data_IF_002895042290
#
_entry.id   IF_002895042290
#
_cell.length_a   1.000
_cell.length_b   1.000
_cell.length_c   1.000
_cell.angle_alpha   90.00
_cell.angle_beta   90.00
_cell.angle_gamma   90.00
#
_symmetry.space_group_name_H-M   'P 1'
#
loop_
_entity.id
_entity.type
_entity.pdbx_description
1 polymer ?
#
# COMPACT_ATOMS: atom_id res chain seq x y z
N UNK A 1 29.85 57.91 -0.32
CA UNK A 1 30.42 56.88 0.77
C UNK A 1 28.95 57.00 1.57
N UNK A 2 28.68 55.48 1.83
CA UNK A 2 28.40 54.83 2.74
C UNK A 2 27.83 55.04 4.05
N UNK A 3 26.52 54.13 3.19
CA UNK A 3 25.60 53.25 4.66
C UNK A 3 25.32 51.84 4.21
N UNK A 4 25.80 51.00 4.32
CA UNK A 4 25.59 49.52 3.98
C UNK A 4 24.40 49.53 4.10
N UNK A 5 23.65 47.99 3.18
CA UNK A 5 22.76 47.43 3.72
C UNK A 5 23.48 45.90 3.72
N UNK A 6 23.49 45.87 4.96
CA UNK A 6 23.63 44.96 5.67
C UNK A 6 22.67 43.60 4.88
N UNK A 7 22.99 42.93 4.17
CA UNK A 7 22.27 41.75 3.48
C UNK A 7 22.59 40.76 4.93
N UNK A 8 21.62 40.22 6.06
CA UNK A 8 21.75 39.71 7.28
C UNK A 8 22.79 38.56 7.13
N UNK A 9 23.97 38.64 7.70
CA UNK A 9 25.22 37.31 7.62
C UNK A 9 23.94 36.44 8.18
N UNK A 10 23.71 35.12 7.39
CA UNK A 10 24.20 33.64 7.89
C UNK A 10 25.06 33.76 8.96
N UNK A 11 23.85 33.55 10.64
CA UNK A 11 24.73 33.22 11.55
C UNK A 11 25.52 31.94 11.65
N UNK A 12 26.24 31.47 12.10
CA UNK A 12 26.78 29.86 12.14
C UNK A 12 26.10 28.66 13.04
N UNK A 13 25.43 29.60 13.49
CA UNK A 13 24.04 28.76 14.35
C UNK A 13 22.85 28.48 13.03
N UNK A 14 22.68 29.36 12.05
CA UNK A 14 21.51 29.22 11.33
C UNK A 14 21.94 28.39 10.37
N UNK A 15 23.44 28.61 9.66
CA UNK A 15 24.30 27.61 8.67
C UNK A 15 24.32 26.09 9.37
N UNK A 16 24.28 26.13 10.29
CA UNK A 16 25.01 24.35 11.49
C UNK A 16 23.76 23.80 11.44
N UNK A 17 22.62 24.26 11.66
CA UNK A 17 21.07 24.07 11.80
C UNK A 17 20.32 24.18 10.25
N UNK A 18 20.55 24.64 9.53
CA UNK A 18 20.30 24.47 7.73
C UNK A 18 21.04 23.24 6.90
N UNK A 19 22.75 22.77 7.61
CA UNK A 19 23.14 21.77 7.36
C UNK A 19 22.74 20.90 7.81
N UNK A 20 22.31 20.51 8.96
CA UNK A 20 21.69 19.47 10.28
C UNK A 20 20.53 19.25 9.38
N UNK A 21 19.53 19.92 8.65
CA UNK A 21 18.27 19.77 8.41
C UNK A 21 18.43 19.71 6.78
N UNK A 22 19.75 19.76 5.94
CA UNK A 22 19.73 19.28 4.43
C UNK A 22 19.91 18.04 4.79
N UNK A 23 21.08 17.10 5.88
CA UNK A 23 21.30 15.97 6.29
C UNK A 23 19.64 14.96 6.48
N UNK A 24 19.35 15.60 7.26
CA UNK A 24 18.06 14.71 8.03
C UNK A 24 17.10 14.72 6.38
N UNK A 25 16.66 15.71 5.67
CA UNK A 25 16.31 15.61 4.38
C UNK A 25 17.05 14.72 3.49
N UNK A 26 17.81 14.90 2.99
CA UNK A 26 19.24 13.50 2.24
C UNK A 26 18.72 12.32 3.39
N UNK A 27 19.18 12.19 4.36
CA UNK A 27 18.70 10.57 4.88
C UNK A 27 17.31 10.14 4.73
N UNK A 28 16.37 10.97 5.22
CA UNK A 28 15.07 10.86 5.12
C UNK A 28 15.04 9.97 3.31
N UNK A 29 15.21 10.75 2.36
CA UNK A 29 15.25 10.32 0.98
C UNK A 29 15.71 9.44 0.41
N UNK A 30 16.78 9.34 0.97
CA UNK A 30 17.72 7.94 1.26
C UNK A 30 16.65 6.88 1.15
N UNK A 31 16.26 6.99 2.54
CA UNK A 31 15.82 5.55 3.26
C UNK A 31 14.16 5.21 2.27
N UNK A 32 13.67 6.38 2.35
CA UNK A 32 12.59 6.42 1.40
C UNK A 32 12.77 5.58 -0.12
N UNK A 33 13.78 6.30 -0.46
CA UNK A 33 14.14 5.54 -2.43
C UNK A 33 14.43 3.95 -1.51
N UNK A 34 15.48 3.94 -0.69
CA UNK A 34 16.27 2.48 -0.12
C UNK A 34 14.79 1.57 0.49
N UNK A 35 13.97 2.27 0.82
CA UNK A 35 12.43 1.07 0.80
C UNK A 35 12.17 1.05 -0.12
N UNK A 36 11.74 2.26 -1.45
CA UNK A 36 10.46 1.84 -2.21
C UNK A 36 11.60 1.10 -3.60
N UNK A 37 12.74 1.54 -3.98
CA UNK A 37 13.39 0.92 -4.90
C UNK A 37 14.41 -0.13 -5.01
N UNK A 38 14.38 -0.80 -3.75
CA UNK A 38 15.85 -2.00 -2.91
C UNK A 38 14.74 -2.98 -3.91
N UNK A 39 14.82 -4.47 -4.45
CA UNK A 39 14.68 -5.23 -5.43
C UNK A 39 14.58 -6.18 -3.72
N UNK A 40 13.49 -6.88 -3.86
CA UNK A 40 13.85 -8.17 -2.74
C UNK A 40 14.56 -9.48 -3.61
N UNK A 41 15.17 -9.94 -2.69
CA UNK A 41 16.13 -11.33 -3.31
C UNK A 41 15.53 -12.30 -3.93
N UNK A 42 14.12 -12.48 -3.41
CA UNK A 42 13.61 -13.50 -3.76
C UNK A 42 12.44 -12.77 -4.74
N UNK A 43 11.93 -13.52 -5.23
CA UNK A 43 10.46 -13.32 -6.18
C UNK A 43 9.62 -14.03 -5.94
N UNK A 44 8.66 -12.76 -5.97
CA UNK A 44 7.52 -13.08 -5.77
C UNK A 44 6.42 -14.45 -6.18
N UNK A 45 5.61 -14.41 -5.00
CA UNK A 45 5.22 -16.36 -5.36
C UNK A 45 3.69 -15.33 -6.29
N UNK A 46 3.74 -14.15 -6.47
CA UNK A 46 2.51 -13.72 -7.64
C UNK A 46 3.26 -13.38 -8.51
N UNK A 47 4.61 -13.59 -9.05
CA UNK A 47 5.31 -13.09 -10.04
C UNK A 47 5.16 -13.97 -11.23
N UNK A 48 4.56 -13.80 -12.31
CA UNK A 48 4.98 -14.43 -13.18
C UNK A 48 4.32 -13.97 -14.60
N UNK A 49 4.68 -14.46 -15.79
CA UNK A 49 4.12 -14.43 -17.20
C UNK A 49 2.56 -14.40 -17.08
N UNK A 50 1.86 -13.61 -17.13
CA UNK A 50 -0.07 -13.62 -17.14
C UNK A 50 -0.64 -14.05 -18.38
N UNK A 51 -1.57 -15.00 -18.53
CA UNK A 51 -2.52 -15.61 -19.48
C UNK A 51 -3.57 -14.86 -19.61
N UNK A 52 -4.58 -14.96 -20.65
CA UNK A 52 -5.43 -14.39 -21.14
C UNK A 52 -6.89 -14.56 -20.23
N UNK A 53 -6.53 -15.74 -19.16
CA UNK A 53 -7.76 -15.68 -18.10
C UNK A 53 -7.59 -15.35 -16.84
N UNK A 54 -8.55 -14.84 -16.69
CA UNK A 54 -8.89 -14.18 -14.86
C UNK A 54 -9.83 -14.65 -13.85
N UNK A 55 -9.41 -15.45 -12.70
CA UNK A 55 -10.25 -15.94 -11.39
C UNK A 55 -10.29 -14.63 -10.90
N UNK A 56 -11.29 -14.81 -10.11
CA UNK A 56 -12.06 -13.92 -9.38
C UNK A 56 -12.60 -14.80 -7.96
N UNK A 57 -12.46 -14.00 -6.95
CA UNK A 57 -12.95 -14.51 -5.61
C UNK A 57 -12.81 -13.33 -4.77
N UNK A 58 -14.44 -13.98 -3.77
CA UNK A 58 -14.62 -12.96 -2.98
C UNK A 58 -14.62 -13.25 -1.37
N UNK A 59 -14.44 -12.18 -0.61
CA UNK A 59 -14.66 -12.62 0.78
C UNK A 59 -14.91 -11.28 1.92
N UNK A 60 -16.17 -11.35 2.68
CA UNK A 60 -16.66 -10.17 3.37
C UNK A 60 -16.68 -10.91 4.81
N UNK A 61 -16.30 -9.53 5.46
CA UNK A 61 -16.28 -9.75 7.52
C UNK A 61 -16.75 -8.32 8.05
N UNK A 62 -17.15 -8.74 9.11
CA UNK A 62 -18.00 -7.57 9.86
C UNK A 62 -16.98 -6.23 9.93
N UNK A 63 -17.60 -4.98 9.40
CA UNK A 63 -16.29 -4.03 9.55
C UNK A 63 -16.06 -3.43 11.05
N UNK A 64 -17.04 -3.47 11.90
CA UNK A 64 -17.10 -2.95 13.31
C UNK A 64 -16.48 -4.08 14.14
N UNK A 65 -16.71 -5.17 13.91
CA UNK A 65 -15.93 -6.54 14.60
C UNK A 65 -14.35 -6.58 14.01
N UNK A 66 -14.17 -6.56 12.25
CA UNK A 66 -12.54 -6.14 12.38
C UNK A 66 -11.55 -4.87 12.60
N UNK A 67 -13.04 -3.75 12.93
CA UNK A 67 -12.08 -2.46 13.62
C UNK A 67 -11.84 -2.64 14.62
N UNK A 68 -12.26 -2.35 15.39
CA UNK A 68 -12.75 -2.67 16.92
C UNK A 68 -12.13 -3.76 17.25
N UNK A 69 -11.61 -4.71 16.68
CA UNK A 69 -10.80 -5.90 17.38
C UNK A 69 -9.29 -5.58 17.26
N UNK A 70 -8.77 -4.69 15.55
CA UNK A 70 -7.53 -4.58 16.06
C UNK A 70 -7.30 -3.36 16.92
N UNK A 71 -8.21 -2.67 16.59
CA UNK A 71 -7.74 -0.95 17.53
C UNK A 71 -7.93 -1.26 18.90
N UNK A 72 -8.42 -2.70 19.52
CA UNK A 72 -8.51 -3.26 21.29
C UNK A 72 -7.20 -3.80 21.34
N UNK A 73 -6.72 -4.65 20.42
CA UNK A 73 -6.11 -5.69 20.28
C UNK A 73 -4.28 -4.64 20.26
N UNK A 74 -4.19 -3.57 19.55
CA UNK A 74 -2.56 -2.91 19.17
C UNK A 74 -3.38 -1.36 18.75
N UNK A 75 -4.07 -0.92 18.86
CA UNK A 75 -4.07 0.29 18.41
C UNK A 75 -4.34 1.03 16.87
N UNK A 76 -4.58 -0.48 16.40
CA UNK A 76 -4.43 -0.91 14.83
C UNK A 76 -5.69 0.34 14.28
N UNK A 77 -5.19 0.50 13.02
CA UNK A 77 -6.45 0.87 12.08
C UNK A 77 -7.31 0.33 11.59
N UNK A 78 -8.17 -0.17 10.84
CA UNK A 78 -8.68 -0.81 9.73
C UNK A 78 -7.91 -0.99 8.43
N UNK A 79 -7.27 0.03 7.79
CA UNK A 79 -6.23 -0.68 7.21
C UNK A 79 -5.18 -1.35 7.08
N UNK A 80 -4.64 -1.04 8.68
CA UNK A 80 -3.56 -2.00 8.94
C UNK A 80 -4.07 -3.82 9.14
N UNK A 81 -5.32 -3.48 10.14
CA UNK A 81 -6.13 -4.61 10.06
C UNK A 81 -6.40 -5.70 8.49
N UNK A 82 -6.78 -5.04 7.78
CA UNK A 82 -6.54 -5.49 6.34
C UNK A 82 -5.34 -6.37 5.79
N UNK A 83 -4.44 -5.84 5.66
CA UNK A 83 -2.61 -5.89 6.03
C UNK A 83 -2.82 -6.98 6.16
N UNK A 84 -3.05 -6.66 7.35
CA UNK A 84 -2.56 -8.40 8.55
C UNK A 84 -3.79 -9.85 8.27
N UNK A 85 -4.71 -9.32 7.96
CA UNK A 85 -5.50 -10.30 7.71
C UNK A 85 -5.03 -10.90 5.61
N UNK A 86 -4.98 -10.57 4.93
CA UNK A 86 -4.08 -10.66 3.77
C UNK A 86 -3.20 -11.38 3.75
N UNK A 87 -2.10 -10.65 4.84
CA UNK A 87 -1.09 -11.63 5.37
C UNK A 87 -1.14 -13.15 5.80
N UNK A 88 -1.56 -13.22 6.40
CA UNK A 88 -2.38 -14.33 7.26
C UNK A 88 -2.78 -15.40 6.12
N UNK A 89 -3.78 -14.82 5.36
CA UNK A 89 -4.56 -15.52 3.68
C UNK A 89 -3.12 -15.85 3.23
N UNK A 90 -2.33 -15.37 2.69
CA UNK A 90 -1.38 -15.32 2.02
C UNK A 90 -0.30 -16.50 2.24
N UNK A 91 0.21 -16.72 3.95
CA UNK A 91 0.67 -17.75 4.79
C UNK A 91 0.44 -18.94 4.60
N UNK A 92 -1.31 -19.12 4.83
CA UNK A 92 -2.49 -20.46 4.39
C UNK A 92 -2.09 -20.54 3.08
N UNK A 93 -2.66 -19.81 2.29
CA UNK A 93 -2.74 -20.49 0.39
C UNK A 93 -1.15 -20.93 -0.07
N UNK A 94 -0.12 -20.20 0.86
CA UNK A 94 1.55 -21.09 0.39
C UNK A 94 1.38 -21.73 1.01
N UNK A 95 0.95 -21.68 2.36
CA UNK A 95 1.23 -23.17 2.97
C UNK A 95 0.41 -24.83 2.60
N UNK A 96 -0.91 -24.33 2.14
CA UNK A 96 -1.66 -25.53 1.73
C UNK A 96 -1.10 -26.13 0.35
N UNK A 97 0.06 -24.99 0.15
CA UNK A 97 0.33 -25.96 -1.47
C UNK A 97 2.09 -26.15 -1.37
N UNK A 98 2.30 -26.42 -0.06
CA UNK A 98 3.44 -26.96 0.35
C UNK A 98 5.15 -26.25 -0.38
N UNK A 99 4.46 -24.68 -0.85
CA UNK A 99 5.34 -23.88 -0.83
C UNK A 99 6.39 -23.10 0.25
N UNK A 100 7.16 -22.70 -0.22
CA UNK A 100 8.11 -22.38 1.17
C UNK A 100 7.78 -20.44 1.23
N UNK A 101 7.17 -20.71 2.35
CA UNK A 101 6.37 -19.31 2.93
C UNK A 101 7.83 -18.12 3.01
N UNK A 102 8.20 -17.15 2.49
CA UNK A 102 9.05 -15.86 2.48
C UNK A 102 8.58 -15.40 3.89
N UNK A 103 9.37 -15.10 4.65
CA UNK A 103 9.38 -14.36 6.17
C UNK A 103 8.72 -12.74 5.78
N UNK A 104 8.47 -12.18 4.44
CA UNK A 104 7.60 -10.96 4.33
C UNK A 104 7.06 -11.15 2.68
N UNK A 105 6.37 -10.56 1.84
CA UNK A 105 5.60 -10.16 0.86
C UNK A 105 4.98 -8.08 0.91
N UNK A 106 5.82 -7.84 -0.12
CA UNK A 106 5.76 -6.23 0.04
C UNK A 106 4.55 -6.08 -0.77
N UNK A 107 3.68 -4.76 0.20
CA UNK A 107 2.34 -4.75 -0.66
C UNK A 107 2.40 -3.94 -1.05
N UNK A 108 1.80 -3.30 -2.29
CA UNK A 108 2.08 -1.54 -2.38
C UNK A 108 0.69 -1.21 -2.30
N UNK A 109 0.16 0.09 -1.32
CA UNK A 109 -0.59 0.71 -0.57
C UNK A 109 -0.90 1.95 -1.15
N UNK A 110 -1.86 2.41 -1.53
CA UNK A 110 -2.29 3.71 -2.33
C UNK A 110 -2.53 4.40 -1.03
N UNK A 111 -2.29 5.68 -1.02
CA UNK A 111 -2.22 6.45 0.21
C UNK A 111 -3.74 7.73 -0.51
N UNK A 112 -4.21 8.07 0.29
CA UNK A 112 -4.97 9.70 0.23
C UNK A 112 -4.16 10.60 0.53
N UNK A 113 -3.72 11.32 0.00
CA UNK A 113 -3.10 12.96 0.00
C UNK A 113 -3.92 14.35 -0.09
N UNK A 114 -5.29 13.95 -0.48
CA UNK A 114 -6.18 14.88 -0.11
C UNK A 114 -5.93 15.60 1.55
N UNK A 115 -5.99 17.12 1.52
CA UNK A 115 -6.44 17.96 2.64
C UNK A 115 -7.24 18.82 2.64
N UNK A 116 -8.51 18.62 3.46
CA UNK A 116 -9.58 19.22 3.53
C UNK A 116 -10.37 19.39 2.64
N UNK A 117 -10.74 20.18 1.97
CA UNK A 117 -12.22 20.45 0.88
C UNK A 117 -11.63 20.57 -0.55
N UNK A 118 -10.74 19.80 -1.04
CA UNK A 118 -10.03 20.33 -1.83
C UNK A 118 -10.83 19.54 -2.98
N UNK A 119 -11.44 19.64 -3.88
CA UNK A 119 -12.69 19.21 -4.92
C UNK A 119 -11.86 19.00 -6.58
N UNK A 120 -10.11 18.79 -6.33
CA UNK A 120 -9.80 18.76 -7.30
C UNK A 120 -9.64 17.03 -7.21
N UNK A 121 -9.59 16.40 -8.15
CA UNK A 121 -9.50 14.94 -8.94
C UNK A 121 -8.33 14.13 -8.56
N UNK A 122 -8.47 12.74 -7.95
CA UNK A 122 -7.63 11.66 -7.13
C UNK A 122 -6.33 12.02 -7.26
N UNK A 123 -5.97 12.46 -5.98
CA UNK A 123 -4.67 12.66 -5.24
C UNK A 123 -3.96 11.86 -4.50
N UNK A 124 -4.01 10.84 -5.20
CA UNK A 124 -3.28 9.69 -4.38
C UNK A 124 -1.97 9.08 -5.04
N UNK A 125 -1.33 8.84 -3.39
CA UNK A 125 0.45 8.56 -3.40
C UNK A 125 0.11 7.12 -3.09
N UNK A 126 1.55 6.51 -2.89
CA UNK A 126 1.86 4.98 -2.31
C UNK A 126 2.89 4.68 -1.79
N UNK A 127 3.03 3.92 -0.66
CA UNK A 127 3.96 3.34 0.14
C UNK A 127 3.95 1.83 -0.53
N UNK A 128 5.17 1.25 0.35
CA UNK A 128 5.00 -0.53 -0.05
C UNK A 128 5.20 -1.14 1.15
N UNK A 129 4.12 -1.54 1.64
CA UNK A 129 4.72 -2.18 3.50
C UNK A 129 4.90 -3.72 3.48
N UNK A 130 6.29 -4.07 4.16
CA UNK A 130 6.64 -5.94 4.17
C UNK A 130 5.27 -5.90 4.93
N UNK A 131 4.34 -7.55 4.58
CA UNK A 131 3.33 -7.93 4.80
C UNK A 131 4.08 -9.28 5.39
N UNK A 132 4.35 -9.61 6.84
CA UNK A 132 4.81 -10.77 7.36
C UNK A 132 4.07 -11.92 7.23
N UNK A 133 4.41 -12.78 6.86
CA UNK A 133 3.71 -13.79 6.80
C UNK A 133 4.22 -14.83 8.18
N UNK A 134 5.28 -14.87 8.47
CA UNK A 134 6.18 -16.15 9.33
C UNK A 134 5.64 -15.59 10.97
N UNK A 135 4.82 -14.69 11.08
CA UNK A 135 4.66 -13.96 12.61
C UNK A 135 3.92 -15.53 13.30
N UNK A 136 3.82 -15.24 14.78
CA UNK A 136 3.36 -16.71 15.32
C UNK A 136 1.80 -16.25 15.95
N UNK A 137 1.55 -15.41 14.92
CA UNK A 137 0.18 -15.12 15.21
C UNK A 137 -0.58 -13.91 14.69
N UNK A 138 -1.85 -13.82 14.86
CA UNK A 138 -2.30 -12.38 13.89
C UNK A 138 -1.88 -11.46 14.82
N UNK A 139 -2.03 -11.22 16.10
CA UNK A 139 -1.78 -9.80 16.51
C UNK A 139 -0.31 -9.26 16.59
N UNK A 140 0.43 -10.57 16.30
CA UNK A 140 2.03 -10.17 16.23
C UNK A 140 2.42 -9.42 14.92
N UNK A 141 1.20 -10.40 14.29
CA UNK A 141 1.31 -9.41 12.31
C UNK A 141 0.95 -8.16 12.35
N UNK A 142 -0.09 -7.68 12.96
CA UNK A 142 -0.56 -6.71 13.70
C UNK A 142 0.32 -6.03 13.98
N UNK A 143 0.55 -6.01 14.65
CA UNK A 143 1.58 -4.84 15.73
C UNK A 143 2.49 -4.64 14.64
N UNK A 144 3.11 -5.50 13.75
CA UNK A 144 4.53 -5.45 12.92
C UNK A 144 4.27 -4.66 11.93
N UNK A 145 3.03 -4.62 11.12
CA UNK A 145 2.38 -3.99 10.14
C UNK A 145 2.11 -2.34 10.69
N UNK A 146 1.47 -2.52 11.92
CA UNK A 146 1.21 -1.22 12.62
C UNK A 146 1.89 -0.21 12.82
N UNK A 147 3.16 -0.58 13.12
CA UNK A 147 4.78 -0.08 13.51
C UNK A 147 5.40 0.58 12.40
N UNK A 148 5.19 -0.74 11.37
CA UNK A 148 5.66 0.23 10.26
C UNK A 148 5.00 1.17 9.11
N UNK A 149 3.43 0.93 9.56
CA UNK A 149 2.72 1.99 8.52
C UNK A 149 2.64 3.17 9.43
N UNK A 150 3.03 3.01 10.61
CA UNK A 150 3.00 4.69 11.47
C UNK A 150 4.31 5.10 11.17
N UNK A 151 5.09 4.43 11.12
CA UNK A 151 6.85 5.29 10.80
C UNK A 151 6.63 5.88 9.48
N UNK A 152 5.80 4.96 8.23
CA UNK A 152 5.99 5.88 7.07
C UNK A 152 5.19 6.82 6.98
N UNK A 153 3.94 6.22 7.78
CA UNK A 153 3.03 8.13 7.93
C UNK A 153 3.99 9.06 8.97
N UNK A 154 4.25 9.10 9.83
CA UNK A 154 4.84 10.24 10.59
C UNK A 154 6.08 10.71 9.65
N UNK A 155 6.34 9.55 8.66
CA UNK A 155 7.85 10.30 7.91
C UNK A 155 7.49 11.15 6.78
N UNK A 156 5.94 10.87 6.45
CA UNK A 156 5.27 11.69 5.28
C UNK A 156 6.12 11.32 4.23
N UNK A 157 6.40 9.92 3.63
CA UNK A 157 6.85 8.76 2.69
C UNK A 157 6.32 9.13 1.52
N UNK A 158 4.62 9.04 1.62
CA UNK A 158 3.97 9.12 0.28
C UNK A 158 4.42 10.71 -0.06
N UNK A 159 4.26 11.71 0.81
CA UNK A 159 4.21 13.15 0.28
C UNK A 159 5.71 13.17 -0.61
N UNK A 160 6.90 12.63 0.34
CA UNK A 160 7.88 12.53 -0.41
C UNK A 160 8.35 11.73 -1.96
N UNK A 161 7.55 10.89 -1.84
CA UNK A 161 7.43 10.03 -3.36
C UNK A 161 6.16 10.55 -4.31
N UNK A 162 4.84 11.35 -3.60
CA UNK A 162 4.69 12.20 -4.89
C UNK A 162 5.44 13.54 -5.43
N UNK A 163 5.96 14.38 -4.42
CA UNK A 163 6.56 15.21 -5.15
C UNK A 163 7.98 14.83 -5.97
N UNK A 164 8.63 13.35 -5.56
CA UNK A 164 9.59 13.51 -6.74
C UNK A 164 8.67 13.12 -7.88
N UNK A 165 8.00 12.02 -7.79
CA UNK A 165 7.49 12.13 -9.33
C UNK A 165 7.03 13.20 -9.83
N UNK A 166 6.10 13.93 -9.52
CA UNK A 166 5.82 15.35 -10.14
C UNK A 166 6.89 16.10 -10.45
N UNK A 167 8.22 16.28 -10.04
CA UNK A 167 9.38 16.89 -10.34
C UNK A 167 10.17 16.23 -11.62
N UNK A 168 9.72 14.75 -11.61
CA UNK A 168 10.36 14.27 -12.93
C UNK A 168 9.43 14.09 -13.80
N UNK A 169 7.73 14.34 -13.68
CA UNK A 169 7.19 14.52 -15.14
C UNK A 169 7.59 15.81 -15.45
N UNK A 170 7.63 17.03 -14.77
CA UNK A 170 8.15 18.11 -15.32
C UNK A 170 9.57 18.47 -15.86
N UNK A 171 10.24 17.29 -15.97
CA UNK A 171 11.38 17.20 -16.95
C UNK A 171 11.54 16.47 -18.04
N UNK A 172 10.82 15.27 -18.19
CA UNK A 172 10.34 14.85 -19.25
C UNK A 172 9.01 13.43 -19.49
N UNK A 173 8.29 13.52 -19.98
CA UNK A 173 7.36 12.37 -20.17
C UNK A 173 7.90 11.16 -20.09
N UNK A 174 9.38 11.09 -21.04
CA UNK A 174 9.98 9.60 -20.90
C UNK A 174 10.66 9.55 -19.88
N UNK A 175 11.32 10.35 -19.44
CA UNK A 175 11.46 10.38 -17.79
C UNK A 175 10.29 9.80 -16.96
N UNK A 176 9.38 10.26 -16.96
CA UNK A 176 8.14 9.86 -16.27
C UNK A 176 7.63 8.65 -16.37
N UNK A 177 7.61 8.16 -17.82
CA UNK A 177 7.35 6.56 -18.21
C UNK A 177 8.65 5.39 -17.64
N UNK A 178 9.39 5.79 -17.92
CA UNK A 178 10.65 5.00 -17.17
C UNK A 178 10.71 4.82 -15.68
N UNK A 179 10.23 6.16 -14.84
CA UNK A 179 9.98 6.20 -13.23
C UNK A 179 8.64 5.21 -13.13
N UNK A 180 7.31 5.06 -13.92
CA UNK A 180 6.38 4.18 -13.93
C UNK A 180 6.60 2.59 -14.02
N UNK A 181 6.89 2.52 -15.01
CA UNK A 181 7.89 1.19 -15.25
C UNK A 181 8.60 0.37 -14.13
N UNK A 182 9.86 1.54 -13.27
CA UNK A 182 10.57 0.93 -12.57
C UNK A 182 9.14 1.16 -11.01
N UNK A 183 8.73 1.48 -11.06
CA UNK A 183 7.70 1.46 -10.09
C UNK A 183 6.75 0.42 -10.40
N UNK A 184 6.57 -0.08 -11.17
CA UNK A 184 5.86 -1.95 -11.43
C UNK A 184 6.98 -2.83 -11.43
N UNK A 185 7.72 -2.56 -11.02
CA UNK A 185 8.96 -4.03 -10.92
C UNK A 185 8.45 -4.88 -9.93
N UNK A 186 8.26 -6.34 -10.26
CA UNK A 186 7.52 -7.10 -8.91
C UNK A 186 8.43 -7.56 -8.32
N UNK A 187 9.76 -7.45 -8.29
CA UNK A 187 10.73 -7.22 -7.81
C UNK A 187 10.45 -6.39 -5.91
N UNK A 188 10.26 -5.47 -6.53
CA UNK A 188 10.15 -4.05 -5.35
C UNK A 188 8.36 -4.56 -4.57
N UNK A 189 7.72 -4.67 -5.13
CA UNK A 189 6.54 -5.48 -4.56
C UNK A 189 5.72 -6.07 -5.56
N UNK A 190 4.95 -7.42 -4.29
CA UNK A 190 4.35 -8.67 -4.78
C UNK A 190 3.09 -8.43 -5.50
N UNK A 191 2.16 -7.57 -4.43
CA UNK A 191 1.00 -7.45 -4.84
C UNK A 191 0.41 -5.95 -4.43
N UNK A 192 -0.88 -5.43 -5.03
CA UNK A 192 -1.27 -4.28 -5.16
C UNK A 192 -3.09 -4.81 -4.26
N UNK A 193 -2.56 -3.93 -2.57
CA UNK A 193 -3.62 -3.90 -2.06
C UNK A 193 -4.53 -2.49 -2.34
N UNK A 194 -5.79 -2.35 -2.75
CA UNK A 194 -6.53 -0.89 -2.99
C UNK A 194 -7.84 -0.99 -2.08
N UNK A 195 -7.78 0.24 -1.09
CA UNK A 195 -8.90 0.39 0.30
C UNK A 195 -9.34 1.52 -0.17
N UNK A 196 -10.16 0.88 -0.89
CA UNK A 196 -11.52 2.25 -0.89
C UNK A 196 -12.75 2.72 -0.06
N UNK A 197 -13.21 3.62 0.30
CA UNK A 197 -14.31 3.76 1.61
C UNK A 197 -15.36 3.84 0.30
N UNK A 198 -16.25 3.03 0.81
CA UNK A 198 -17.64 3.02 -0.40
C UNK A 198 -18.70 3.25 0.94
N UNK A 199 -19.90 3.46 0.38
CA UNK A 199 -20.78 3.95 1.07
C UNK A 199 -21.03 4.15 2.27
N UNK A 200 -21.33 4.55 3.60
CA UNK A 200 -21.62 4.17 4.89
C UNK A 200 -23.19 4.04 5.08
N UNK A 201 -23.78 3.90 4.01
CA UNK A 201 -25.93 4.41 4.26
C UNK A 201 -26.20 3.07 3.48
N UNK A 202 -27.21 2.39 3.39
CA UNK A 202 -27.53 1.45 2.52
C UNK A 202 -27.61 1.68 1.02
N UNK A 203 -27.60 1.66 -0.29
CA UNK A 203 -28.00 1.77 -1.14
C UNK A 203 -28.77 0.67 -1.63
N UNK A 204 -29.55 0.91 -2.66
CA UNK A 204 -30.52 0.14 -3.22
C UNK A 204 -30.50 1.20 -5.32
N UNK A 205 -30.91 0.23 -5.77
CA UNK A 205 -31.22 -0.37 -7.41
C UNK A 205 -32.16 -0.88 -7.52
N UNK A 206 -33.40 0.13 -8.39
CA UNK A 206 -34.45 -0.08 -8.48
C UNK A 206 -35.34 -0.13 -7.27
N UNK A 207 -35.05 -0.03 -6.12
CA UNK A 207 -35.95 -0.14 -4.89
C UNK A 207 -35.32 -1.12 -4.01
N UNK A 208 -34.57 -2.11 -4.78
CA UNK A 208 -33.91 -3.04 -3.92
C UNK A 208 -32.74 -3.41 -3.16
N UNK A 209 -32.16 -3.29 -2.13
CA UNK A 209 -31.13 -3.10 -1.72
C UNK A 209 -30.35 -4.09 -1.87
N UNK A 210 -28.64 -3.28 -1.91
CA UNK A 210 -27.57 -4.11 -2.18
C UNK A 210 -26.92 -4.89 -0.85
N UNK A 211 -26.67 -6.03 -1.33
CA UNK A 211 -26.59 -6.81 -0.17
C UNK A 211 -24.94 -7.09 -0.03
N UNK A 212 -24.15 -6.53 -1.01
CA UNK A 212 -22.74 -6.42 -1.05
C UNK A 212 -22.06 -5.61 -2.40
N UNK A 213 -20.80 -5.17 -2.05
CA UNK A 213 -20.25 -4.28 -3.00
C UNK A 213 -19.09 -4.79 -2.56
N UNK A 214 -18.43 -4.99 -4.32
CA UNK A 214 -16.82 -5.91 -4.31
C UNK A 214 -16.22 -4.77 -5.40
N UNK A 215 -14.70 -4.69 -5.09
CA UNK A 215 -14.06 -4.01 -6.11
C UNK A 215 -13.34 -4.82 -6.58
N UNK A 216 -12.75 -4.70 -7.90
CA UNK A 216 -11.61 -5.61 -9.12
C UNK A 216 -10.73 -5.14 -9.89
N UNK A 217 -9.76 -5.03 -9.60
CA UNK A 217 -8.66 -4.57 -10.55
C UNK A 217 -8.24 -5.71 -11.00
N UNK A 218 -7.69 -4.92 -12.28
CA UNK A 218 -6.84 -5.88 -13.58
C UNK A 218 -5.59 -6.17 -13.29
N UNK A 219 -5.45 -7.09 -13.60
CA UNK A 219 -3.94 -7.65 -13.02
C UNK A 219 -2.89 -7.65 -14.32
N UNK A 220 -2.24 -7.71 -13.97
CA UNK A 220 -0.80 -6.84 -14.85
C UNK A 220 0.19 -7.79 -15.01
N UNK A 221 1.73 -7.52 -16.03
CA UNK A 221 2.46 -8.64 -16.05
C UNK A 221 3.01 -8.69 -14.90
N UNK A 222 3.68 -9.76 -14.51
CA UNK A 222 4.23 -10.29 -13.02
C UNK A 222 3.66 -9.81 -12.20
N UNK A 223 2.45 -9.62 -12.04
CA UNK A 223 1.45 -9.24 -10.68
C UNK A 223 -0.04 -9.91 -11.36
N UNK A 224 0.01 -11.43 -10.53
CA UNK A 224 -0.69 -11.98 -11.25
C UNK A 224 -1.87 -12.01 -10.26
N UNK A 225 -1.69 -11.20 -9.11
CA UNK A 225 -3.08 -10.75 -8.20
C UNK A 225 -2.80 -9.66 -7.88
N UNK A 226 -4.40 -9.14 -7.62
CA UNK A 226 -4.69 -7.98 -7.26
C UNK A 226 -5.86 -8.00 -6.21
N UNK A 227 -5.72 -7.06 -5.19
CA UNK A 227 -7.01 -7.23 -4.24
C UNK A 227 -7.35 -5.90 -4.38
N UNK A 228 -8.91 -5.95 -4.11
CA UNK A 228 -9.61 -4.50 -3.93
C UNK A 228 -10.06 -5.04 -2.57
N UNK A 229 -10.13 -3.85 -1.65
CA UNK A 229 -11.18 -3.54 -0.62
C UNK A 229 -11.74 -2.49 -0.79
N UNK A 230 -13.41 -2.43 -0.28
CA UNK A 230 -14.13 -1.92 0.28
C UNK A 230 -14.97 -1.88 0.93
N UNK A 231 -14.82 -0.84 2.00
CA UNK A 231 -16.16 -0.91 2.92
C UNK A 231 -17.53 -0.23 2.65
N UNK A 232 -18.52 -0.88 3.04
CA UNK A 232 -19.79 -0.63 2.29
C UNK A 232 -20.91 -1.22 3.40
N UNK A 233 -21.74 0.01 4.07
CA UNK A 233 -22.71 0.17 5.07
C UNK A 233 -21.78 -1.09 6.48
N UNK A 234 -21.92 -1.74 6.77
CA UNK A 234 -21.33 -2.76 8.17
C UNK A 234 -20.06 -3.76 7.62
N UNK A 235 -19.46 -3.60 6.55
CA UNK A 235 -18.76 -4.49 5.63
C UNK A 235 -17.70 -4.26 5.29
N UNK A 236 -16.57 -4.95 5.78
CA UNK A 236 -15.31 -4.97 4.67
C UNK A 236 -15.47 -5.98 3.66
N UNK A 237 -15.27 -5.64 2.63
CA UNK A 237 -15.69 -6.57 1.42
C UNK A 237 -14.05 -6.79 0.44
N UNK A 238 -13.44 -7.44 0.38
CA UNK A 238 -12.50 -7.92 -0.16
C UNK A 238 -12.80 -8.77 -1.75
N UNK A 239 -11.77 -8.27 -2.55
CA UNK A 239 -12.18 -8.51 -4.66
C UNK A 239 -10.60 -8.97 -4.67
N UNK A 240 -10.38 -10.61 -5.12
CA UNK A 240 -9.37 -10.95 -5.64
C UNK A 240 -9.30 -11.22 -6.99
N UNK A 241 -9.10 -10.72 -7.74
CA UNK A 241 -8.53 -11.02 -9.05
C UNK A 241 -7.18 -11.30 -9.56
N UNK A 242 -6.93 -12.65 -10.53
CA UNK A 242 -5.71 -13.44 -10.08
C UNK A 242 -5.79 -14.10 -11.60
N UNK A 243 -4.40 -14.09 -12.16
CA UNK A 243 -4.21 -15.27 -13.08
C UNK A 243 -4.27 -17.01 -12.55
N UNK A 244 -5.22 -17.40 -13.12
CA UNK A 244 -5.19 -18.72 -12.25
C UNK A 244 -3.70 -19.55 -12.89
N UNK A 245 -3.06 -19.57 -13.78
CA UNK A 245 -1.93 -19.97 -14.24
C UNK A 245 -0.86 -19.74 -13.64
N UNK A 246 -0.89 -18.60 -12.93
CA UNK A 246 0.00 -18.10 -11.24
C UNK A 246 -0.30 -18.29 -10.36
N UNK A 247 -1.66 -17.98 -9.83
CA UNK A 247 -1.83 -18.31 -8.35
C UNK A 247 -3.70 -18.65 -9.10
N UNK A 248 -3.09 -20.59 -9.14
CA UNK A 248 -4.19 -21.36 -8.64
C UNK A 248 -5.22 -21.37 -7.24
N UNK A 249 -6.07 -21.97 -7.82
CA UNK A 249 -7.76 -21.45 -6.08
C UNK A 249 -7.63 -20.33 -5.71
N UNK A 250 -7.86 -19.17 -6.33
CA UNK A 250 -8.07 -17.90 -5.72
C UNK A 250 -8.81 -17.64 -4.35
N UNK A 251 -10.06 -18.68 -4.69
CA UNK A 251 -10.79 -18.95 -3.65
C UNK A 251 -10.31 -19.16 -2.09
N UNK A 252 -8.86 -19.98 -2.34
CA UNK A 252 -8.35 -20.21 -0.79
C UNK A 252 -7.93 -19.49 -0.67
N UNK A 253 -7.46 -17.93 -0.79
CA UNK A 253 -6.96 -16.94 -0.46
C UNK A 253 -8.27 -16.25 0.04
N UNK A 254 -9.29 -16.17 -0.54
CA UNK A 254 -10.55 -15.46 0.12
C UNK A 254 -11.12 -16.56 1.44
N UNK A 255 -11.10 -17.89 1.57
CA UNK A 255 -11.54 -18.63 2.48
C UNK A 255 -10.63 -18.56 3.75
N UNK A 256 -9.69 -17.56 3.46
CA UNK A 256 -8.24 -17.58 4.47
C UNK A 256 -8.50 -16.20 5.30
N UNK A 257 -9.42 -15.08 4.43
CA UNK A 257 -9.76 -14.24 5.36
C UNK A 257 -11.06 -14.43 6.50
#
# INVERSE_FOLDING_TARGET
TLWDEQAGADTPATETARKADAERRREHLLRVYGHEFTRSGDRSPFDGEIGPDRTISFATVPLGELHDTAKRATGATLNDAVLAVLAGAFEHWLEDRGRDVPDEIRAKVPVSLHQGDDHAGNRDSFFTVPLPLTEPGPIARLSRIRAETTARKSNRDAVTLDRWFQRAAGISTRLSDLLKRFGEDPRRFAVNVSNVRGPHDPVKVLGTPVGSIHTLAEIAERHALRVGVITYDDQVNFGFCADPGVVPDVGRIADGI
#
